data_IF_132736337380
#
_entry.id   IF_132736337380
#
_cell.length_a   1.000
_cell.length_b   1.000
_cell.length_c   1.000
_cell.angle_alpha   90.00
_cell.angle_beta   90.00
_cell.angle_gamma   90.00
#
_symmetry.space_group_name_H-M   'P 1'
#
loop_
_entity.id
_entity.type
_entity.pdbx_description
1 polymer ?
#
# COMPACT_ATOMS: atom_id res chain seq x y z
N UNK A 1 -16.60 30.47 5.29
CA UNK A 1 -16.39 29.81 4.13
C UNK A 1 -17.32 30.29 3.44
N UNK A 2 -17.71 30.53 1.96
CA UNK A 2 -18.40 31.22 1.22
C UNK A 2 -19.82 30.10 0.43
N UNK A 3 -20.78 30.71 1.09
CA UNK A 3 -22.62 30.95 1.20
C UNK A 3 -22.39 30.67 -0.40
N UNK A 4 -21.46 31.06 -1.46
CA UNK A 4 -21.52 30.95 -2.76
C UNK A 4 -20.88 29.31 -2.94
N UNK A 5 -19.90 29.22 -2.84
CA UNK A 5 -19.62 27.63 -3.03
C UNK A 5 -20.05 26.73 -2.55
N UNK A 6 -20.87 26.45 -1.14
CA UNK A 6 -21.61 25.92 -0.73
C UNK A 6 -22.87 25.38 -1.61
N UNK A 7 -23.36 26.78 -2.53
CA UNK A 7 -24.61 26.31 -3.50
C UNK A 7 -24.07 25.93 -4.39
N UNK A 8 -22.60 25.98 -5.08
CA UNK A 8 -22.58 25.31 -6.08
C UNK A 8 -22.49 23.72 -6.10
N UNK A 9 -21.73 23.71 -5.15
CA UNK A 9 -21.77 21.83 -4.62
C UNK A 9 -23.35 21.39 -4.43
N UNK A 10 -23.97 22.04 -3.43
CA UNK A 10 -25.34 21.36 -3.51
C UNK A 10 -26.07 21.09 -5.15
N UNK A 11 -25.92 22.44 -5.86
CA UNK A 11 -26.45 22.29 -7.50
C UNK A 11 -25.30 20.88 -8.11
N UNK A 12 -24.27 21.19 -7.88
CA UNK A 12 -23.56 19.75 -8.23
C UNK A 12 -24.01 18.26 -7.67
N UNK A 13 -24.58 18.01 -6.63
CA UNK A 13 -24.67 16.88 -5.95
C UNK A 13 -26.07 16.43 -6.32
N UNK A 14 -27.24 17.52 -6.82
CA UNK A 14 -28.39 17.15 -7.36
C UNK A 14 -28.58 16.77 -8.55
N UNK A 15 -27.40 17.40 -9.63
CA UNK A 15 -27.43 17.07 -10.83
C UNK A 15 -26.24 15.43 -11.07
N UNK A 16 -25.16 15.14 -10.11
CA UNK A 16 -24.94 13.58 -9.90
C UNK A 16 -25.80 13.14 -9.94
N UNK A 17 -26.99 13.20 -8.65
CA UNK A 17 -28.34 12.04 -8.31
C UNK A 17 -28.98 12.12 -9.59
N UNK A 18 -29.43 13.08 -10.24
CA UNK A 18 -30.11 13.30 -11.18
C UNK A 18 -29.77 12.15 -12.35
N UNK A 19 -28.36 12.18 -13.04
CA UNK A 19 -28.05 11.60 -13.80
C UNK A 19 -27.57 10.24 -13.24
N UNK A 20 -27.17 9.66 -12.15
CA UNK A 20 -27.37 8.14 -11.62
C UNK A 20 -28.64 7.71 -11.64
N UNK A 21 -29.64 8.25 -11.91
CA UNK A 21 -31.09 8.35 -11.76
C UNK A 21 -31.55 7.63 -13.19
N UNK A 22 -31.36 8.39 -13.68
CA UNK A 22 -31.48 8.62 -15.07
C UNK A 22 -30.93 7.53 -16.39
N UNK A 23 -29.52 7.03 -15.56
CA UNK A 23 -28.80 6.42 -17.01
C UNK A 23 -29.37 4.95 -15.99
N UNK A 24 -29.48 3.78 -17.09
CA UNK A 24 -29.49 2.32 -17.09
C UNK A 24 -28.32 1.64 -16.96
N UNK A 25 -27.60 1.92 -15.80
CA UNK A 25 -26.17 0.91 -15.45
C UNK A 25 -26.08 0.94 -14.20
N UNK A 26 -25.62 -0.25 -13.60
CA UNK A 26 -25.67 -0.38 -12.41
C UNK A 26 -24.44 0.32 -11.45
N UNK A 27 -23.04 0.76 -12.05
CA UNK A 27 -22.32 2.28 -11.37
C UNK A 27 -22.79 3.39 -12.37
N UNK A 28 -22.30 4.11 -11.73
CA UNK A 28 -22.02 5.92 -12.24
C UNK A 28 -20.95 6.00 -11.32
N UNK A 29 -19.79 6.67 -12.34
CA UNK A 29 -18.60 7.19 -11.41
C UNK A 29 -18.66 8.57 -11.85
N UNK A 30 -18.27 9.85 -11.16
CA UNK A 30 -17.78 10.79 -10.64
C UNK A 30 -16.39 11.24 -11.06
N UNK A 31 -15.94 11.96 -11.85
CA UNK A 31 -14.64 12.41 -11.74
C UNK A 31 -13.79 11.33 -12.00
N UNK A 32 -13.43 10.10 -12.61
CA UNK A 32 -12.85 8.78 -12.62
C UNK A 32 -12.87 8.48 -14.11
N UNK A 33 -11.96 7.50 -13.97
CA UNK A 33 -12.52 6.82 -15.48
C UNK A 33 -13.01 5.34 -15.43
N UNK A 34 -13.90 5.02 -16.14
CA UNK A 34 -14.68 3.88 -16.16
C UNK A 34 -14.21 2.77 -15.43
N UNK A 35 -12.88 2.83 -16.25
CA UNK A 35 -12.13 1.03 -15.52
C UNK A 35 -11.70 1.05 -14.26
N UNK A 36 -11.57 2.29 -13.47
CA UNK A 36 -11.51 2.20 -11.82
C UNK A 36 -13.17 1.93 -11.39
N UNK A 37 -14.20 1.54 -12.26
CA UNK A 37 -15.64 1.26 -11.28
C UNK A 37 -15.12 -0.23 -10.98
N UNK A 38 -14.75 -1.29 -12.47
CA UNK A 38 -14.74 -2.37 -12.18
C UNK A 38 -13.87 -2.79 -11.31
N UNK A 39 -12.93 -2.34 -10.86
CA UNK A 39 -11.92 -3.03 -9.94
C UNK A 39 -12.27 -2.55 -8.38
N UNK A 40 -12.67 -1.52 -8.78
CA UNK A 40 -14.11 -1.59 -6.86
C UNK A 40 -13.31 -0.88 -5.91
N UNK A 41 -12.85 -0.89 -4.92
CA UNK A 41 -12.67 -0.71 -3.52
C UNK A 41 -11.13 -0.22 -3.54
N UNK A 42 -10.17 -0.39 -4.38
CA UNK A 42 -9.13 -0.24 -4.99
C UNK A 42 -8.31 1.01 -4.63
N UNK A 43 -9.70 1.64 -5.41
CA UNK A 43 -9.30 3.28 -5.85
C UNK A 43 -10.73 4.09 -4.47
N UNK A 44 -10.71 3.68 -3.19
CA UNK A 44 -11.03 4.49 -2.02
C UNK A 44 -12.70 4.69 -2.08
N UNK A 45 -13.57 4.38 -2.72
CA UNK A 45 -14.75 4.47 -3.42
C UNK A 45 -15.47 3.40 -2.68
N UNK A 46 -15.18 2.47 -1.73
CA UNK A 46 -16.00 1.49 -1.20
C UNK A 46 -17.16 1.00 -2.12
N UNK A 47 -16.72 0.42 -3.28
CA UNK A 47 -17.33 -0.23 -4.01
C UNK A 47 -16.75 -1.82 -4.17
N UNK A 48 -17.48 -2.57 -3.99
CA UNK A 48 -17.16 -4.09 -3.83
C UNK A 48 -16.09 -4.57 -5.35
N UNK A 49 -14.61 -5.13 -5.71
CA UNK A 49 -14.31 -5.64 -6.50
C UNK A 49 -15.13 -6.30 -7.22
N UNK A 50 -15.32 -6.39 -8.69
CA UNK A 50 -16.14 -7.22 -9.47
C UNK A 50 -15.28 -7.51 -11.16
N UNK A 51 -15.20 -8.61 -11.14
CA UNK A 51 -14.55 -9.02 -12.40
C UNK A 51 -15.44 -8.86 -13.51
N UNK A 52 -16.79 -8.89 -13.49
CA UNK A 52 -17.99 -8.29 -14.21
C UNK A 52 -18.89 -7.56 -13.99
N UNK A 53 -19.27 -6.59 -14.39
CA UNK A 53 -20.77 -5.55 -14.63
C UNK A 53 -21.95 -5.96 -15.47
N UNK A 54 -22.91 -6.17 -14.47
CA UNK A 54 -24.23 -6.01 -15.30
C UNK A 54 -25.11 -4.40 -15.03
N UNK A 55 -25.82 -4.68 -15.82
CA UNK A 55 -26.86 -3.15 -15.64
C UNK A 55 -27.82 -3.65 -14.99
N UNK A 56 -27.89 -4.75 -14.04
CA UNK A 56 -29.38 -5.65 -13.32
C UNK A 56 -30.08 -5.48 -13.97
N UNK A 57 -31.51 -5.31 -13.43
CA UNK A 57 -32.47 -6.37 -14.49
C UNK A 57 -32.62 -5.43 -15.67
N UNK A 58 -32.07 -4.16 -16.29
CA UNK A 58 -31.86 -3.98 -17.89
C UNK A 58 -31.18 -4.89 -18.62
N UNK A 59 -30.36 -5.33 -18.00
CA UNK A 59 -29.34 -6.25 -18.72
C UNK A 59 -29.76 -7.85 -18.34
N UNK A 60 -30.89 -8.35 -18.54
CA UNK A 60 -31.56 -9.53 -18.38
C UNK A 60 -30.63 -10.69 -17.36
N UNK A 61 -29.77 -9.98 -16.92
CA UNK A 61 -28.61 -10.58 -15.22
C UNK A 61 -29.74 -11.98 -15.22
N UNK A 62 -29.34 -13.17 -14.73
CA UNK A 62 -29.40 -13.85 -13.45
C UNK A 62 -29.00 -13.86 -12.35
N UNK A 63 -29.93 -14.47 -11.44
CA UNK A 63 -28.93 -14.72 -10.13
C UNK A 63 -28.73 -15.89 -9.76
N UNK A 64 -27.88 -16.52 -9.12
CA UNK A 64 -26.89 -17.69 -8.80
C UNK A 64 -27.94 -17.98 -7.35
N UNK A 65 -28.28 -17.01 -6.31
CA UNK A 65 -29.14 -17.32 -5.04
C UNK A 65 -30.42 -17.42 -5.19
N UNK A 66 -30.97 -17.67 -3.80
CA UNK A 66 -32.54 -17.33 -3.98
C UNK A 66 -33.01 -16.25 -4.13
N UNK A 67 -33.85 -15.86 -4.65
CA UNK A 67 -34.76 -14.95 -5.07
C UNK A 67 -35.68 -14.47 -4.16
N UNK A 68 -35.23 -13.12 -3.64
CA UNK A 68 -35.79 -12.31 -2.80
C UNK A 68 -36.02 -11.01 -3.02
N UNK A 69 -36.70 -10.40 -2.06
CA UNK A 69 -36.94 -8.90 -1.98
C UNK A 69 -36.01 -7.78 -2.82
N UNK A 70 -34.76 -8.61 -2.10
CA UNK A 70 -33.53 -7.51 -2.48
C UNK A 70 -33.20 -7.86 -3.88
N UNK A 71 -34.08 -8.84 -4.87
CA UNK A 71 -33.96 -8.89 -6.35
C UNK A 71 -34.44 -8.28 -7.22
N UNK A 72 -35.70 -8.04 -6.36
CA UNK A 72 -36.60 -7.23 -7.54
C UNK A 72 -36.06 -5.93 -7.49
N UNK A 73 -35.11 -5.30 -6.07
CA UNK A 73 -34.89 -3.85 -6.32
C UNK A 73 -33.77 -3.94 -7.35
N UNK A 74 -33.41 -2.57 -8.23
CA UNK A 74 -32.32 -2.34 -8.67
C UNK A 74 -31.60 -1.00 -8.45
N UNK A 75 -30.81 -1.93 -7.56
CA UNK A 75 -29.82 -1.14 -6.85
C UNK A 75 -28.70 -0.32 -7.74
N UNK A 76 -28.51 0.93 -7.80
CA UNK A 76 -27.47 1.35 -8.09
C UNK A 76 -26.51 2.44 -7.43
N UNK A 77 -25.20 1.86 -7.50
CA UNK A 77 -24.42 3.06 -6.98
C UNK A 77 -23.70 4.43 -7.87
N UNK A 78 -23.81 5.38 -6.87
CA UNK A 78 -23.04 6.30 -7.56
C UNK A 78 -22.03 6.45 -6.84
N UNK A 79 -20.97 6.54 -6.92
CA UNK A 79 -19.86 6.28 -6.47
C UNK A 79 -18.38 7.80 -7.18
N UNK A 80 -18.22 8.33 -5.97
CA UNK A 80 -17.57 9.60 -6.06
C UNK A 80 -16.28 9.38 -5.32
N UNK A 81 -14.95 10.06 -5.96
CA UNK A 81 -13.76 9.81 -5.38
C UNK A 81 -13.57 10.68 -3.96
N UNK A 82 -13.78 11.18 -3.07
CA UNK A 82 -13.29 11.30 -1.84
C UNK A 82 -11.92 12.43 -1.94
N UNK A 83 -11.14 11.90 -2.73
CA UNK A 83 -9.46 12.66 -2.30
C UNK A 83 -9.25 12.71 -4.20
N UNK A 84 -8.71 13.90 -4.29
CA UNK A 84 -7.58 13.84 -5.75
C UNK A 84 -6.55 13.45 -4.65
N UNK A 85 -5.61 12.43 -6.14
CA UNK A 85 -4.41 12.48 -5.53
C UNK A 85 -3.80 13.32 -6.47
N UNK A 86 -3.30 14.36 -6.25
CA UNK A 86 -2.88 16.11 -6.83
C UNK A 86 -0.93 15.74 -6.78
N UNK A 87 -0.48 14.04 -5.55
CA UNK A 87 0.79 14.08 -5.59
C UNK A 87 1.57 13.23 -5.76
N UNK A 88 2.84 12.75 -6.65
CA UNK A 88 3.30 11.31 -6.43
C UNK A 88 4.55 11.40 -5.99
N UNK A 89 4.75 10.76 -4.92
CA UNK A 89 6.22 10.76 -4.02
C UNK A 89 6.69 9.48 -4.66
N UNK A 90 8.01 10.09 -4.78
CA UNK A 90 8.80 8.97 -5.00
C UNK A 90 9.96 8.61 -3.72
N UNK A 91 10.86 7.88 -3.42
CA UNK A 91 11.82 8.34 -2.73
C UNK A 91 12.75 9.04 -3.03
N UNK A 92 13.52 10.14 -2.03
CA UNK A 92 14.06 11.26 -2.06
C UNK A 92 15.53 10.94 -2.97
N UNK A 93 16.06 9.45 -3.18
CA UNK A 93 16.95 9.37 -3.96
C UNK A 93 17.04 7.72 -4.53
N UNK A 94 17.17 7.89 -6.03
CA UNK A 94 17.28 6.53 -6.44
C UNK A 94 18.63 6.35 -7.20
N UNK A 95 19.14 5.35 -6.72
CA UNK A 95 20.55 5.46 -7.35
C UNK A 95 20.24 3.94 -8.18
N UNK A 96 20.57 4.39 -9.77
CA UNK A 96 20.39 3.96 -10.63
C UNK A 96 22.02 3.32 -12.32
N UNK A 97 22.35 2.17 -11.45
CA UNK A 97 23.32 2.17 -12.50
C UNK A 97 24.18 0.87 -11.77
N UNK A 98 24.91 -0.29 -12.82
CA UNK A 98 25.90 -1.04 -12.37
C UNK A 98 26.78 -0.75 -11.30
N UNK A 99 26.65 -1.32 -10.22
CA UNK A 99 27.68 -0.79 -9.47
C UNK A 99 27.89 0.63 -8.44
N UNK A 100 26.46 1.17 -8.81
CA UNK A 100 25.86 2.24 -7.70
C UNK A 100 26.02 1.85 -6.03
N UNK A 101 25.99 0.61 -5.78
CA UNK A 101 25.98 0.39 -4.34
C UNK A 101 26.67 1.12 -3.36
N UNK A 102 28.15 1.25 -3.61
CA UNK A 102 29.08 1.37 -2.99
C UNK A 102 28.19 3.22 -2.55
N UNK A 103 28.13 3.92 -3.46
CA UNK A 103 27.92 5.27 -3.83
C UNK A 103 26.14 5.23 -2.67
N UNK A 104 25.46 4.85 -3.20
CA UNK A 104 24.31 4.85 -2.37
C UNK A 104 24.75 3.98 -0.54
N UNK A 105 25.48 3.39 -0.20
CA UNK A 105 26.13 3.21 1.22
C UNK A 105 26.69 4.21 1.50
N UNK A 106 27.07 5.35 1.12
CA UNK A 106 27.84 6.60 1.39
C UNK A 106 26.76 7.32 2.60
N UNK A 107 25.59 7.16 1.69
CA UNK A 107 24.79 7.77 2.88
C UNK A 107 24.14 7.31 3.92
N UNK A 108 24.64 6.09 4.36
CA UNK A 108 24.92 5.37 5.61
C UNK A 108 25.65 5.66 6.59
N UNK A 109 26.31 6.56 6.39
CA UNK A 109 27.30 7.38 7.45
C UNK A 109 26.57 8.00 8.50
N UNK A 110 27.47 6.97 9.55
CA UNK A 110 26.70 7.82 10.61
C UNK A 110 25.14 6.73 11.80
N UNK A 111 25.23 5.77 10.90
CA UNK A 111 24.48 4.60 11.21
C UNK A 111 25.85 3.52 11.97
N UNK A 112 24.78 2.77 13.01
CA UNK A 112 25.92 2.12 14.01
C UNK A 112 25.31 0.33 13.57
N UNK A 113 24.16 0.15 12.88
CA UNK A 113 23.39 -1.14 13.38
C UNK A 113 22.34 -1.26 12.07
N UNK A 114 22.85 -1.87 11.46
CA UNK A 114 22.21 -2.44 10.50
C UNK A 114 21.52 -3.58 10.36
N UNK A 115 20.03 -3.78 10.46
CA UNK A 115 19.10 -4.96 9.89
C UNK A 115 18.78 -5.00 8.38
N UNK A 116 19.36 -6.25 8.19
CA UNK A 116 19.25 -6.64 6.81
C UNK A 116 17.81 -7.52 6.58
N UNK A 117 17.45 -7.15 5.99
CA UNK A 117 15.77 -8.15 5.60
C UNK A 117 16.34 -8.53 3.94
N UNK A 118 15.68 -10.13 4.27
CA UNK A 118 15.96 -10.53 2.69
C UNK A 118 15.02 -12.38 2.39
N UNK A 119 15.74 -12.73 1.35
CA UNK A 119 14.97 -14.39 1.84
C UNK A 119 16.15 -15.11 1.25
N UNK A 120 16.10 -16.66 1.75
CA UNK A 120 16.46 -17.49 1.64
C UNK A 120 17.51 -17.55 0.71
N UNK A 121 16.55 -17.32 -0.65
CA UNK A 121 17.60 -17.54 -1.58
C UNK A 121 18.82 -16.30 -2.18
N UNK A 122 18.55 -15.20 -1.82
CA UNK A 122 19.51 -14.32 -1.97
C UNK A 122 20.58 -14.57 -0.71
N UNK A 123 20.39 -14.67 0.42
CA UNK A 123 20.97 -15.41 1.18
C UNK A 123 22.13 -16.41 1.14
N UNK A 124 21.51 -17.11 0.44
CA UNK A 124 22.74 -18.64 0.27
C UNK A 124 23.11 -18.34 -1.45
N UNK A 125 22.83 -17.37 -2.07
CA UNK A 125 23.61 -17.18 -3.53
C UNK A 125 24.89 -16.05 -3.30
N UNK A 126 25.11 -15.28 -2.25
CA UNK A 126 26.40 -15.01 -1.68
C UNK A 126 25.92 -13.11 -2.23
N UNK A 127 25.22 -12.14 -2.72
CA UNK A 127 24.69 -11.56 -3.18
C UNK A 127 24.74 -10.41 -2.09
N UNK A 128 24.51 -11.31 -0.31
CA UNK A 128 24.89 -10.34 0.39
C UNK A 128 26.47 -10.22 0.77
N UNK A 129 27.38 -10.45 0.13
CA UNK A 129 28.62 -10.13 0.48
C UNK A 129 29.14 -8.69 0.14
N UNK A 130 29.28 -7.97 -1.00
CA UNK A 130 29.42 -6.84 -1.30
C UNK A 130 28.28 -6.21 -0.20
N UNK A 131 27.30 -6.11 0.38
CA UNK A 131 26.23 -5.03 1.22
C UNK A 131 27.03 -5.28 2.42
N UNK A 132 27.64 -6.19 3.09
CA UNK A 132 28.35 -6.44 4.20
C UNK A 132 29.25 -5.96 4.49
N UNK A 133 30.20 -6.08 3.50
CA UNK A 133 31.78 -5.59 3.12
C UNK A 133 31.55 -4.34 3.02
N UNK A 134 30.55 -2.83 2.46
CA UNK A 134 30.92 -2.09 2.91
C UNK A 134 30.19 -1.70 4.51
N UNK A 135 29.25 -2.22 4.82
CA UNK A 135 28.96 -1.95 6.25
C UNK A 135 29.96 -2.40 7.04
N UNK A 136 30.80 -3.28 6.92
CA UNK A 136 31.81 -3.26 7.68
C UNK A 136 33.02 -2.19 7.66
N UNK A 137 33.12 -2.14 6.47
CA UNK A 137 34.24 -0.56 5.87
C UNK A 137 33.48 0.76 6.51
N UNK A 138 31.89 0.78 6.85
CA UNK A 138 31.81 2.36 7.39
C UNK A 138 31.42 1.73 9.24
N UNK A 139 32.05 0.77 9.51
CA UNK A 139 32.11 -0.15 11.14
C UNK A 139 30.51 -0.14 11.19
N UNK A 140 29.83 -0.34 10.85
CA UNK A 140 28.05 -0.71 10.71
C UNK A 140 27.58 -1.96 10.82
N UNK A 141 27.53 -2.34 12.47
CA UNK A 141 26.92 -3.70 12.63
C UNK A 141 25.68 -4.21 11.94
N UNK A 142 25.84 -5.23 11.31
CA UNK A 142 24.74 -6.25 10.88
C UNK A 142 24.33 -7.01 11.48
N UNK A 143 22.52 -7.56 11.03
CA UNK A 143 21.95 -8.85 11.66
C UNK A 143 21.33 -8.99 10.51
N UNK A 144 21.16 -10.44 9.89
CA UNK A 144 20.55 -10.40 8.97
C UNK A 144 19.16 -11.81 9.37
N UNK A 145 18.10 -10.84 8.67
CA UNK A 145 17.03 -11.57 9.09
C UNK A 145 16.54 -12.30 7.48
N UNK A 146 16.69 -13.55 7.07
CA UNK A 146 16.41 -13.93 5.73
C UNK A 146 15.50 -15.32 5.73
N UNK A 147 14.64 -15.06 6.72
CA UNK A 147 13.46 -16.26 6.22
C UNK A 147 12.39 -15.16 5.85
N UNK A 148 12.32 -14.50 4.82
CA UNK A 148 11.28 -14.39 4.67
C UNK A 148 10.84 -14.68 3.03
N UNK A 149 9.88 -15.65 2.90
CA UNK A 149 9.12 -16.13 2.29
C UNK A 149 8.30 -15.54 0.91
N UNK A 150 7.88 -15.68 -0.53
CA UNK A 150 6.90 -15.42 -1.03
C UNK A 150 5.75 -14.83 -0.49
N UNK A 151 5.26 -13.76 -0.40
CA UNK A 151 3.80 -13.40 0.31
C UNK A 151 4.38 -13.63 1.61
N UNK A 152 4.74 -12.38 2.32
CA UNK A 152 5.38 -12.45 4.10
C UNK A 152 4.24 -12.76 5.07
N UNK A 153 4.37 -13.67 5.42
CA UNK A 153 3.28 -13.53 6.45
C UNK A 153 2.98 -12.58 7.95
N UNK A 154 2.15 -12.26 8.35
CA UNK A 154 2.62 -11.37 9.81
C UNK A 154 3.21 -12.50 10.87
N UNK A 155 3.18 -13.30 10.46
CA UNK A 155 3.96 -14.09 11.74
C UNK A 155 5.30 -14.53 10.95
N UNK A 156 5.76 -13.90 9.92
CA UNK A 156 7.46 -13.79 9.11
C UNK A 156 7.88 -11.85 9.90
N UNK A 157 6.45 -11.34 9.98
CA UNK A 157 7.05 -9.75 10.24
C UNK A 157 7.48 -9.59 11.74
N UNK A 158 6.80 -10.75 12.28
CA UNK A 158 6.53 -10.68 13.95
C UNK A 158 8.07 -11.42 14.31
N UNK A 159 8.28 -12.50 13.96
CA UNK A 159 10.09 -12.60 14.33
C UNK A 159 10.71 -11.85 13.56
N UNK A 160 10.63 -11.08 12.82
CA UNK A 160 11.42 -10.19 12.29
C UNK A 160 11.99 -8.96 13.20
N UNK A 161 10.46 -8.26 13.90
CA UNK A 161 10.62 -7.35 14.80
C UNK A 161 10.97 -7.87 16.12
N UNK A 162 10.71 -9.13 16.38
CA UNK A 162 11.04 -9.68 17.63
C UNK A 162 13.15 -9.63 17.85
N UNK A 163 13.29 -9.98 16.44
CA UNK A 163 15.02 -10.03 16.17
C UNK A 163 15.48 -8.81 16.23
N UNK A 164 14.60 -7.55 15.79
CA UNK A 164 15.11 -6.24 15.98
C UNK A 164 14.66 -5.73 17.08
N UNK A 165 13.89 -5.81 18.02
CA UNK A 165 14.01 -5.44 19.59
C UNK A 165 15.17 -6.11 20.05
N UNK A 166 15.62 -7.22 20.26
CA UNK A 166 16.78 -7.20 20.23
C UNK A 166 18.17 -6.93 19.85
N UNK A 167 18.46 -6.80 18.68
CA UNK A 167 19.26 -6.02 18.02
C UNK A 167 19.40 -5.05 18.41
N UNK A 168 18.32 -3.66 18.27
CA UNK A 168 17.95 -2.25 18.25
C UNK A 168 18.08 -1.74 17.27
N UNK A 169 17.47 -2.16 15.74
CA UNK A 169 18.96 -1.00 14.56
C UNK A 169 18.85 0.15 14.62
N UNK A 170 19.36 0.73 14.31
CA UNK A 170 19.30 2.22 13.78
C UNK A 170 19.38 2.55 12.25
N UNK A 171 19.01 1.25 11.55
CA UNK A 171 19.18 1.31 10.29
C UNK A 171 18.04 -0.28 9.83
N UNK A 172 17.33 -0.28 8.74
CA UNK A 172 16.65 -1.24 7.98
C UNK A 172 17.24 -1.31 6.62
N UNK A 173 17.41 -2.31 6.21
CA UNK A 173 18.06 -2.61 4.16
C UNK A 173 17.19 -3.65 4.25
N UNK A 174 16.52 -3.60 3.31
CA UNK A 174 15.57 -4.32 2.28
C UNK A 174 16.34 -4.86 0.93
N UNK A 175 16.90 -6.09 0.74
CA UNK A 175 17.51 -6.49 -0.55
C UNK A 175 16.90 -7.71 -0.94
N UNK A 176 16.49 -7.84 -2.09
CA UNK A 176 15.72 -8.19 -2.74
C UNK A 176 14.67 -7.80 -3.99
N UNK A 177 13.56 -8.92 -3.84
CA UNK A 177 12.10 -8.25 -4.85
C UNK A 177 11.12 -7.57 -3.79
N UNK A 178 10.03 -7.92 -4.33
CA UNK A 178 8.48 -7.05 -3.62
C UNK A 178 8.75 -7.74 -1.97
N UNK A 179 9.06 -9.18 -1.84
CA UNK A 179 8.45 -9.80 -0.56
C UNK A 179 9.51 -9.36 0.25
N UNK A 180 11.18 -9.01 -0.03
CA UNK A 180 11.56 -8.84 1.46
C UNK A 180 11.10 -7.38 1.70
N UNK A 181 11.00 -6.64 0.02
CA UNK A 181 10.48 -4.81 0.90
C UNK A 181 9.12 -4.64 1.52
N UNK A 182 8.78 -5.34 1.00
CA UNK A 182 7.20 -5.33 2.07
C UNK A 182 7.52 -5.83 3.10
N UNK A 183 7.93 -7.02 3.70
CA UNK A 183 8.57 -7.53 5.07
C UNK A 183 9.19 -6.36 6.04
N UNK A 184 10.49 -5.71 4.95
CA UNK A 184 10.64 -4.56 5.97
C UNK A 184 10.42 -3.64 6.23
N UNK A 185 9.19 -2.94 5.33
CA UNK A 185 8.02 -2.11 5.43
C UNK A 185 7.48 -2.56 6.74
N UNK A 186 7.13 -3.53 7.04
CA UNK A 186 5.50 -3.94 7.40
C UNK A 186 6.65 -4.30 9.29
N UNK A 187 7.51 -5.12 9.21
CA UNK A 187 8.38 -4.83 10.55
C UNK A 187 9.17 -3.37 10.64
N UNK A 188 9.43 -2.64 10.13
CA UNK A 188 10.18 -1.40 10.38
C UNK A 188 8.46 -1.07 11.38
N UNK A 189 7.19 -0.64 10.39
CA UNK A 189 6.22 0.21 11.08
C UNK A 189 5.62 -0.99 12.72
N UNK A 190 5.80 -1.99 12.48
CA UNK A 190 5.68 -2.81 13.74
C UNK A 190 6.72 -2.65 15.41
N UNK A 191 7.99 -2.58 14.17
CA UNK A 191 9.13 -2.24 15.38
C UNK A 191 9.03 -0.87 16.21
N UNK A 192 8.49 0.44 15.56
CA UNK A 192 8.35 2.12 15.82
C UNK A 192 7.39 2.18 16.13
N UNK A 193 6.35 1.23 15.75
CA UNK A 193 4.78 1.41 16.94
C UNK A 193 4.22 0.13 16.80
N UNK A 194 4.55 -0.72 18.04
CA UNK A 194 3.88 -1.94 19.04
C UNK A 194 2.32 -1.97 18.96
N UNK A 195 2.11 -0.16 19.11
CA UNK A 195 0.23 -0.34 19.49
C UNK A 195 -0.40 -0.74 18.19
N UNK A 196 0.29 -0.99 16.90
CA UNK A 196 -0.67 -0.95 15.44
C UNK A 196 -1.30 -2.18 15.59
N UNK A 197 -2.29 -2.55 15.43
CA UNK A 197 -3.28 -3.74 14.83
C UNK A 197 -3.35 -4.23 13.49
N UNK A 198 -3.22 -5.16 12.95
CA UNK A 198 -3.43 -5.69 11.44
C UNK A 198 -4.27 -4.88 10.95
N UNK A 199 -5.08 -4.52 11.46
CA UNK A 199 -6.68 -4.04 10.71
C UNK A 199 -5.89 -2.47 10.27
N UNK A 200 -5.22 -2.08 11.19
CA UNK A 200 -4.76 -0.76 10.94
C UNK A 200 -3.59 -0.64 9.97
N UNK A 201 -3.08 -1.67 9.83
CA UNK A 201 -1.99 -1.88 8.27
C UNK A 201 -2.79 -2.42 7.42
N UNK A 202 -3.68 -3.16 7.32
CA UNK A 202 -4.68 -3.48 6.09
C UNK A 202 -5.63 -2.56 5.10
N UNK A 203 -5.16 -1.63 6.04
CA UNK A 203 -6.39 -0.05 5.40
C UNK A 203 -5.87 0.21 3.97
N UNK A 204 -6.79 -0.35 3.02
CA UNK A 204 -6.54 0.17 1.49
C UNK A 204 -5.55 1.10 0.98
N UNK A 205 -5.44 0.48 -0.17
CA UNK A 205 -4.57 1.01 -1.00
C UNK A 205 -3.83 2.49 -0.92
N UNK A 206 -4.66 3.54 0.08
CA UNK A 206 -4.78 4.84 -0.03
C UNK A 206 -4.72 5.70 1.44
N UNK A 207 -3.78 4.97 2.80
CA UNK A 207 -3.83 5.16 3.86
C UNK A 207 -3.12 6.53 3.53
N UNK A 208 -3.97 7.52 3.68
CA UNK A 208 -3.57 9.17 3.80
C UNK A 208 -3.09 9.66 5.33
N UNK A 209 -3.18 8.84 6.25
CA UNK A 209 -2.83 9.72 7.68
C UNK A 209 -1.14 9.19 7.80
N UNK A 210 -0.72 10.59 8.24
CA UNK A 210 0.39 10.91 8.17
C UNK A 210 0.89 10.05 9.78
N UNK A 211 1.93 8.99 9.38
CA UNK A 211 2.79 8.70 10.62
C UNK A 211 4.33 8.64 10.53
N UNK A 212 4.45 9.45 12.08
CA UNK A 212 6.14 9.96 12.12
C UNK A 212 6.38 8.83 12.89
N UNK A 213 7.97 8.73 11.58
CA UNK A 213 8.94 7.75 12.36
C UNK A 213 10.17 7.96 13.08
N UNK A 214 10.44 7.43 13.82
CA UNK A 214 11.73 7.76 14.71
C UNK A 214 13.04 7.90 13.10
N UNK A 215 13.25 7.23 12.97
CA UNK A 215 13.97 6.85 11.89
C UNK A 215 13.50 7.51 10.65
N UNK A 216 14.36 8.23 9.80
CA UNK A 216 14.28 8.66 8.07
C UNK A 216 14.37 7.45 7.52
N UNK A 217 13.57 7.28 6.29
CA UNK A 217 13.82 6.03 5.25
C UNK A 217 14.89 6.54 4.48
N UNK A 218 15.67 5.30 4.22
CA UNK A 218 16.93 4.96 3.37
C UNK A 218 15.79 3.95 2.90
N UNK A 219 15.48 4.44 1.49
CA UNK A 219 15.50 3.16 0.55
C UNK A 219 16.17 3.19 -0.68
#
# INVERSE_FOLDING_TARGET
>A
MNLFAEKIEQQAIERIQKFGHLMKSCRTLINMPSSQGAIGDIFNFKLEPSLTLGCGSWGENSVSGNVGPKHLLNIKSIAQRRENMLWFRVPPKIFFKYGCMKEAFTELEGKKRAFIVTDGFLFNSGVLKEPLEYLEELGIQADIFAEVLPDPTLGTARKGVDRMNTFKPDLIIAIGGGSPMDAAKIMWLMYEHPEIKFEDMAMRFMDIRKRIFKYRRST
#
